data_IF_996990681335
#
_entry.id   IF_996990681335
#
_cell.length_a   1.000
_cell.length_b   1.000
_cell.length_c   1.000
_cell.angle_alpha   90.00
_cell.angle_beta   90.00
_cell.angle_gamma   90.00
#
_symmetry.space_group_name_H-M   'P 1'
#
loop_
_entity.id
_entity.type
_entity.pdbx_description
1 polymer ?
#
# COMPACT_ATOMS: atom_id res chain seq x y z
N UNK A 1 25.78 21.04 -22.52
CA UNK A 1 25.71 19.99 -21.46
C UNK A 1 24.35 21.04 -20.25
N UNK A 2 23.10 20.46 -20.91
CA UNK A 2 21.79 21.25 -20.43
C UNK A 2 21.69 20.64 -19.22
N UNK A 3 21.54 21.73 -17.52
CA UNK A 3 21.29 21.19 -16.27
C UNK A 3 20.20 20.10 -16.33
N UNK A 4 20.69 19.11 -15.86
CA UNK A 4 19.66 18.03 -15.37
C UNK A 4 19.17 18.65 -14.13
N UNK A 5 18.28 19.90 -14.19
CA UNK A 5 17.68 20.16 -12.82
C UNK A 5 16.39 19.29 -12.37
N UNK A 6 16.88 18.04 -11.12
CA UNK A 6 16.27 17.30 -10.53
C UNK A 6 15.15 17.94 -9.57
N UNK A 7 14.43 18.23 -10.77
CA UNK A 7 13.40 19.03 -9.72
C UNK A 7 12.68 17.60 -8.81
N UNK A 8 12.97 18.23 -7.38
CA UNK A 8 12.44 17.13 -6.45
C UNK A 8 10.67 17.70 -6.24
N UNK A 9 10.23 16.13 -7.05
CA UNK A 9 8.70 16.14 -7.16
C UNK A 9 8.55 15.66 -6.25
N UNK A 10 8.25 16.36 -4.97
CA UNK A 10 7.55 16.19 -3.29
C UNK A 10 6.54 14.84 -3.65
N UNK A 11 7.10 13.47 -4.51
CA UNK A 11 6.49 12.72 -4.67
C UNK A 11 5.91 11.46 -3.03
N UNK A 12 4.79 11.49 -2.96
CA UNK A 12 4.28 10.87 -1.40
C UNK A 12 4.24 9.07 -1.81
N UNK A 13 5.11 8.44 -1.12
CA UNK A 13 4.81 7.16 -1.07
C UNK A 13 3.84 6.50 0.07
N UNK A 14 2.86 6.42 -0.35
CA UNK A 14 1.72 6.25 0.56
C UNK A 14 1.71 4.02 1.02
N UNK A 15 2.09 4.33 1.66
CA UNK A 15 1.75 2.49 2.21
C UNK A 15 0.20 2.17 3.03
N UNK A 16 -0.18 1.45 2.37
CA UNK A 16 -1.68 0.98 2.94
C UNK A 16 -1.91 -0.48 3.17
N UNK A 17 -2.23 -0.98 4.33
CA UNK A 17 -2.28 -1.68 5.25
C UNK A 17 -4.05 -2.84 5.18
N UNK A 18 -4.65 -3.96 3.90
CA UNK A 18 -5.74 -3.98 3.76
C UNK A 18 -6.28 -5.61 4.31
N UNK A 19 -7.49 -6.21 4.81
CA UNK A 19 -7.19 -7.48 4.77
C UNK A 19 -7.43 -7.64 3.53
N UNK A 20 -7.83 -9.04 3.03
CA UNK A 20 -7.75 -10.15 1.98
C UNK A 20 -9.35 -9.93 1.12
N UNK A 21 -10.21 -9.42 1.93
CA UNK A 21 -11.34 -9.19 1.56
C UNK A 21 -11.81 -7.84 0.95
N UNK A 22 -10.93 -6.53 1.47
CA UNK A 22 -10.70 -5.42 0.23
C UNK A 22 -9.99 -5.46 -0.42
N UNK A 23 -8.54 -6.13 -0.72
CA UNK A 23 -7.52 -6.01 -1.58
C UNK A 23 -8.11 -5.80 -3.14
N UNK A 24 -9.13 -6.50 -3.61
CA UNK A 24 -9.84 -6.46 -5.04
C UNK A 24 -10.20 -4.92 -4.92
N UNK A 25 -11.02 -4.38 -4.30
CA UNK A 25 -11.73 -3.36 -4.24
C UNK A 25 -10.73 -1.92 -3.76
N UNK A 26 -9.83 -2.23 -3.33
CA UNK A 26 -8.72 -1.11 -2.93
C UNK A 26 -8.27 -0.65 -4.45
N UNK A 27 -7.34 -2.46 -4.97
CA UNK A 27 -6.56 -2.07 -6.02
C UNK A 27 -7.80 -1.97 -7.64
N UNK A 28 -8.78 -1.71 -7.73
CA UNK A 28 -9.76 -1.19 -8.48
C UNK A 28 -9.80 0.04 -8.36
N UNK A 29 -9.95 0.89 -7.12
CA UNK A 29 -9.97 2.26 -7.08
C UNK A 29 -8.98 2.95 -7.20
N UNK A 30 -7.57 2.30 -7.18
CA UNK A 30 -5.95 2.61 -7.26
C UNK A 30 -5.96 2.95 -8.82
N UNK A 31 -6.43 1.63 -9.62
CA UNK A 31 -6.51 1.48 -11.03
C UNK A 31 -7.18 2.81 -11.30
N UNK A 32 -7.76 3.38 -10.98
CA UNK A 32 -9.09 4.38 -11.58
C UNK A 32 -8.68 6.04 -10.95
N UNK A 33 -7.66 5.68 -9.80
CA UNK A 33 -7.68 7.12 -9.43
C UNK A 33 -6.42 7.94 -10.11
N UNK A 34 -6.42 9.11 -10.37
CA UNK A 34 -6.18 10.08 -11.35
C UNK A 34 -4.68 10.08 -10.84
N UNK A 35 -4.74 10.33 -9.62
CA UNK A 35 -3.63 10.87 -8.79
C UNK A 35 -2.38 9.61 -8.87
N UNK A 36 -3.04 8.40 -8.66
CA UNK A 36 -1.84 7.49 -8.73
C UNK A 36 -1.16 7.23 -9.84
N UNK A 37 0.51 6.89 -9.53
CA UNK A 37 1.13 7.26 -10.96
C UNK A 37 1.63 5.44 -10.93
N UNK A 38 1.51 4.73 -9.66
CA UNK A 38 1.96 3.69 -9.92
C UNK A 38 1.08 2.91 -8.51
N UNK A 39 1.39 1.50 -8.14
CA UNK A 39 0.92 0.84 -7.18
C UNK A 39 1.79 -0.51 -7.27
N UNK A 40 2.80 -1.11 -5.93
CA UNK A 40 2.59 -2.28 -6.11
C UNK A 40 1.53 -3.14 -4.84
N UNK A 41 1.79 -4.46 -4.90
CA UNK A 41 0.92 -5.15 -3.62
C UNK A 41 1.53 -6.41 -3.08
N UNK A 42 1.14 -6.68 -2.08
CA UNK A 42 2.04 -7.81 -1.39
C UNK A 42 1.57 -8.61 -0.05
N UNK A 43 1.94 -9.72 0.47
CA UNK A 43 1.31 -10.59 1.54
C UNK A 43 2.13 -9.73 2.27
N UNK A 44 1.79 -9.38 3.86
CA UNK A 44 2.60 -8.65 4.75
C UNK A 44 1.94 -9.90 6.11
N UNK A 45 3.26 -10.35 6.87
CA UNK A 45 3.04 -10.54 8.52
C UNK A 45 2.56 -9.40 8.84
N UNK A 46 1.34 -9.04 9.43
CA UNK A 46 1.20 -8.09 10.41
C UNK A 46 1.47 -8.13 11.91
N UNK A 47 1.37 -7.59 13.10
CA UNK A 47 1.29 -7.64 14.26
C UNK A 47 0.81 -6.51 15.37
N UNK A 48 0.52 -7.21 16.35
CA UNK A 48 -0.94 -6.01 17.18
C UNK A 48 -1.97 -5.41 16.61
N UNK A 49 -2.56 -6.34 15.93
CA UNK A 49 -4.08 -6.34 15.44
C UNK A 49 -4.83 -6.86 16.41
N UNK A 50 -5.36 -6.78 17.43
CA UNK A 50 -6.05 -7.37 18.51
C UNK A 50 -7.27 -8.18 18.07
N UNK A 51 -8.02 -7.06 17.41
CA UNK A 51 -8.89 -7.85 16.86
C UNK A 51 -9.09 -9.35 15.86
N UNK A 52 -7.88 -9.18 15.06
CA UNK A 52 -7.95 -10.13 14.19
C UNK A 52 -7.02 -11.51 14.01
N UNK A 53 -7.46 -12.73 15.09
CA UNK A 53 -6.94 -13.48 15.81
C UNK A 53 -6.90 -14.86 14.61
N UNK A 54 -6.11 -15.03 13.71
CA UNK A 54 -6.13 -16.10 12.94
C UNK A 54 -5.35 -16.94 13.08
N UNK A 55 -6.04 -18.27 13.58
CA UNK A 55 -6.14 -19.46 14.59
C UNK A 55 -5.07 -20.14 13.79
N UNK A 56 -5.16 -20.19 12.54
CA UNK A 56 -4.64 -20.88 11.39
C UNK A 56 -2.82 -20.50 11.43
N UNK A 57 -2.75 -19.10 12.32
CA UNK A 57 -0.82 -18.99 12.49
C UNK A 57 -0.60 -19.14 13.79
N UNK A 58 0.29 -19.84 13.60
CA UNK A 58 1.53 -20.44 14.68
C UNK A 58 2.07 -19.44 15.70
N UNK A 59 2.25 -18.23 15.42
CA UNK A 59 2.51 -17.12 16.17
C UNK A 59 1.66 -16.08 16.52
N UNK A 60 1.55 -15.79 18.05
CA UNK A 60 0.64 -15.09 18.69
C UNK A 60 0.64 -13.66 18.13
N UNK A 61 -0.51 -13.29 17.59
CA UNK A 61 -0.93 -11.96 17.25
C UNK A 61 -0.67 -11.53 16.00
N UNK A 62 -0.05 -12.77 15.52
CA UNK A 62 0.51 -12.38 13.84
C UNK A 62 -0.67 -12.67 13.07
N UNK A 63 -1.00 -11.60 11.97
CA UNK A 63 -2.28 -12.04 10.43
C UNK A 63 -1.44 -11.76 9.31
N UNK A 64 -1.87 -12.30 8.58
CA UNK A 64 -1.53 -12.28 7.01
C UNK A 64 -2.30 -11.45 6.26
N UNK A 65 -2.12 -9.70 6.41
CA UNK A 65 -2.76 -8.78 5.58
C UNK A 65 -2.16 -8.30 3.88
N UNK A 66 -2.75 -7.86 3.08
CA UNK A 66 -2.45 -7.38 2.15
C UNK A 66 -1.64 -5.66 2.18
N UNK A 67 -0.25 -5.65 2.15
CA UNK A 67 0.36 -4.34 1.94
C UNK A 67 0.40 -4.10 0.11
N UNK A 68 -0.29 -2.61 -0.02
CA UNK A 68 -0.41 -1.92 -0.77
C UNK A 68 0.57 -0.52 -1.01
N UNK A 69 1.95 -0.28 -1.43
CA UNK A 69 2.16 0.90 -1.72
C UNK A 69 1.99 1.69 -3.10
N UNK A 70 1.51 2.79 -2.80
CA UNK A 70 0.93 4.02 -4.13
C UNK A 70 1.91 4.99 -3.84
N UNK A 71 2.28 5.07 -5.53
CA UNK A 71 3.09 6.46 -5.18
C UNK A 71 2.11 7.81 -5.80
N UNK A 72 1.81 8.50 -5.19
CA UNK A 72 1.60 9.56 -5.66
C UNK A 72 1.66 10.87 -6.22
N UNK A 73 1.38 11.00 -7.22
CA UNK A 73 1.51 12.60 -8.19
C UNK A 73 1.35 13.55 -7.33
N UNK A 74 1.99 14.65 -7.36
CA UNK A 74 1.70 16.12 -6.95
C UNK A 74 0.26 16.34 -6.88
N UNK A 75 -0.03 16.85 -5.98
CA UNK A 75 -1.40 17.30 -6.42
C UNK A 75 -1.22 18.63 -6.53
N UNK A 76 -1.81 19.03 -7.50
CA UNK A 76 -1.98 20.48 -8.20
C UNK A 76 -2.58 21.34 -7.47
#
# INVERSE_FOLDING_TARGET
MSDFKQEISSEICLTLLCSSTLEEKLLDLLLMTQSVRLFTSGKLAVHGVAEMRNPAEQVLGRVTMTQVQVLLGRAD
#
